data_IF_976828660314
#
_entry.id   IF_976828660314
#
_cell.length_a   1.000
_cell.length_b   1.000
_cell.length_c   1.000
_cell.angle_alpha   90.00
_cell.angle_beta   90.00
_cell.angle_gamma   90.00
#
_symmetry.space_group_name_H-M   'P 1'
#
loop_
_entity.id
_entity.type
_entity.pdbx_description
1 polymer ?
#
# COMPACT_ATOMS: atom_id res chain seq x y z
N UNK A 1 -26.18 -58.43 5.85
CA UNK A 1 -25.25 -57.44 5.75
C UNK A 1 -25.95 -55.86 6.61
N UNK A 2 -25.00 -55.87 7.76
CA UNK A 2 -25.90 -54.64 8.48
C UNK A 2 -25.43 -53.81 7.57
N UNK A 3 -26.63 -52.52 6.68
CA UNK A 3 -26.50 -51.49 6.63
C UNK A 3 -26.15 -50.62 7.74
N UNK A 4 -24.94 -50.23 7.51
CA UNK A 4 -24.39 -48.87 8.40
C UNK A 4 -25.03 -47.83 7.71
N UNK A 5 -26.32 -47.10 8.89
CA UNK A 5 -26.72 -45.99 8.05
C UNK A 5 -25.69 -44.75 8.95
N UNK A 6 -25.60 -43.88 7.51
CA UNK A 6 -24.54 -42.95 7.92
C UNK A 6 -25.15 -41.76 9.36
N UNK A 7 -24.34 -41.54 10.38
CA UNK A 7 -24.76 -40.23 11.02
C UNK A 7 -25.44 -39.18 10.18
N UNK A 8 -26.92 -38.54 10.86
CA UNK A 8 -27.55 -38.00 10.33
C UNK A 8 -26.72 -36.54 10.93
N UNK A 9 -26.32 -36.08 9.73
CA UNK A 9 -26.12 -34.87 9.44
C UNK A 9 -24.43 -34.62 8.80
N UNK A 10 -23.71 -35.70 8.64
CA UNK A 10 -22.42 -36.45 8.29
C UNK A 10 -22.64 -35.80 7.06
N UNK A 11 -23.22 -35.71 5.78
CA UNK A 11 -23.58 -35.23 4.69
C UNK A 11 -23.50 -33.24 4.74
N UNK A 12 -24.32 -32.75 5.12
CA UNK A 12 -23.84 -31.66 6.25
C UNK A 12 -23.15 -30.95 6.76
N UNK A 13 -21.77 -31.73 7.85
CA UNK A 13 -21.00 -31.66 7.70
C UNK A 13 -19.41 -31.49 6.82
N UNK A 14 -19.61 -32.30 6.10
CA UNK A 14 -18.60 -32.61 4.24
C UNK A 14 -19.13 -31.56 3.80
N UNK A 15 -20.37 -31.33 3.55
CA UNK A 15 -20.79 -29.89 2.21
C UNK A 15 -20.21 -28.67 2.62
N UNK A 16 -20.35 -28.37 4.17
CA UNK A 16 -19.73 -27.13 5.27
C UNK A 16 -18.26 -26.86 4.91
N UNK A 17 -17.68 -28.02 5.19
CA UNK A 17 -15.79 -28.36 4.95
C UNK A 17 -15.61 -27.96 4.03
N UNK A 18 -16.06 -28.68 2.71
CA UNK A 18 -15.88 -28.90 1.12
C UNK A 18 -15.72 -26.65 0.78
N UNK A 19 -16.99 -26.23 1.24
CA UNK A 19 -17.08 -24.58 0.76
C UNK A 19 -15.82 -24.06 1.88
N UNK A 20 -15.74 -24.23 2.94
CA UNK A 20 -14.68 -23.98 3.44
C UNK A 20 -13.17 -23.41 3.43
N UNK A 21 -13.03 -24.93 3.04
CA UNK A 21 -11.53 -25.20 2.16
C UNK A 21 -11.63 -24.62 0.93
N UNK A 22 -12.61 -24.05 0.49
CA UNK A 22 -12.56 -23.48 -1.21
C UNK A 22 -12.36 -22.18 -0.79
N UNK A 23 -12.87 -21.60 0.20
CA UNK A 23 -13.27 -20.22 0.33
C UNK A 23 -11.24 -20.32 0.96
N UNK A 24 -10.72 -20.68 1.31
CA UNK A 24 -9.63 -20.89 2.04
C UNK A 24 -8.75 -20.79 0.75
N UNK A 25 -8.32 -21.64 -0.03
CA UNK A 25 -7.64 -21.42 -1.23
C UNK A 25 -7.39 -20.06 -2.14
N UNK A 26 -8.96 -19.81 -1.85
CA UNK A 26 -8.88 -18.07 -2.69
C UNK A 26 -8.23 -17.76 -2.01
N UNK A 27 -8.60 -17.01 -0.60
CA UNK A 27 -7.90 -16.48 -0.07
C UNK A 27 -6.88 -16.27 0.32
N UNK A 28 -6.25 -17.54 0.65
CA UNK A 28 -4.47 -17.69 0.19
C UNK A 28 -3.90 -17.00 -1.32
N UNK A 29 -4.89 -17.52 -2.20
CA UNK A 29 -4.26 -16.57 -3.59
C UNK A 29 -4.24 -15.17 -3.17
N UNK A 30 -5.26 -14.89 -3.07
CA UNK A 30 -5.57 -13.20 -2.79
C UNK A 30 -4.41 -12.88 -1.80
N UNK A 31 -4.20 -12.96 -0.64
CA UNK A 31 -3.10 -12.83 0.36
C UNK A 31 -1.67 -12.70 -0.83
N UNK A 32 -1.44 -14.20 -1.45
CA UNK A 32 -0.07 -14.10 -2.08
C UNK A 32 0.02 -12.99 -3.11
N UNK A 33 -1.32 -12.76 -3.46
CA UNK A 33 -1.44 -11.68 -4.94
C UNK A 33 -1.03 -10.10 -4.34
N UNK A 34 -1.54 -9.72 -3.28
CA UNK A 34 -1.55 -8.61 -2.29
C UNK A 34 -0.23 -8.30 -1.89
N UNK A 35 0.30 -9.26 -1.35
CA UNK A 35 1.98 -9.24 -1.00
C UNK A 35 3.15 -9.17 -2.17
N UNK A 36 2.81 -9.76 -3.24
CA UNK A 36 3.57 -9.23 -4.42
C UNK A 36 3.12 -7.86 -4.25
N UNK A 37 2.26 -7.54 -5.23
CA UNK A 37 1.92 -6.10 -5.05
C UNK A 37 2.39 -5.23 -3.89
N UNK A 38 2.35 -5.59 -2.84
CA UNK A 38 3.21 -4.45 -1.72
C UNK A 38 4.74 -4.10 -2.12
N UNK A 39 5.29 -5.67 -2.27
CA UNK A 39 6.89 -5.65 -3.27
C UNK A 39 6.91 -4.75 -4.24
N UNK A 40 6.33 -4.86 -4.80
CA UNK A 40 5.88 -3.55 -6.10
C UNK A 40 6.00 -2.29 -5.92
N UNK A 41 4.96 -2.32 -5.06
CA UNK A 41 5.04 -0.76 -4.68
C UNK A 41 6.19 -0.27 -3.79
N UNK A 42 6.75 -1.01 -2.67
CA UNK A 42 7.84 -1.00 -1.91
C UNK A 42 9.18 -0.44 -2.93
N UNK A 43 9.31 -1.07 -4.19
CA UNK A 43 10.40 -1.15 -5.01
C UNK A 43 9.85 0.40 -5.69
N UNK A 44 8.96 0.55 -6.46
CA UNK A 44 8.23 1.52 -7.10
C UNK A 44 8.26 2.95 -6.16
N UNK A 45 8.33 2.94 -4.73
CA UNK A 45 8.47 4.11 -3.98
C UNK A 45 9.64 4.32 -3.51
N UNK A 46 10.41 3.21 -3.35
CA UNK A 46 12.24 3.48 -3.45
C UNK A 46 13.04 4.03 -4.85
N UNK A 47 12.49 3.56 -5.61
CA UNK A 47 12.86 4.43 -6.73
C UNK A 47 12.59 5.73 -6.91
N UNK A 48 11.01 5.93 -6.61
CA UNK A 48 10.54 7.56 -6.13
C UNK A 48 11.38 8.42 -5.84
N UNK A 49 11.65 7.67 -4.46
CA UNK A 49 12.55 8.48 -3.34
C UNK A 49 13.97 8.92 -3.68
N UNK A 50 14.33 8.13 -4.92
CA UNK A 50 15.49 8.17 -5.48
C UNK A 50 15.76 9.19 -6.38
N UNK A 51 14.90 9.17 -7.41
CA UNK A 51 14.49 10.06 -8.55
C UNK A 51 14.10 11.87 -7.69
N UNK A 52 13.45 11.64 -6.83
CA UNK A 52 13.00 12.76 -5.87
C UNK A 52 14.02 13.48 -5.70
N UNK A 53 15.37 12.92 -5.15
CA UNK A 53 16.38 13.54 -4.63
C UNK A 53 17.72 13.91 -5.24
N UNK A 54 17.72 13.37 -7.15
CA UNK A 54 18.08 13.52 -7.98
C UNK A 54 17.63 14.81 -8.80
N UNK A 55 16.32 15.04 -8.79
CA UNK A 55 15.28 16.25 -9.34
C UNK A 55 15.71 17.42 -8.09
N UNK A 56 15.39 17.22 -6.84
CA UNK A 56 15.81 18.52 -6.28
C UNK A 56 17.52 18.63 -6.18
N UNK A 57 18.46 18.05 -6.14
CA UNK A 57 19.47 18.83 -6.24
C UNK A 57 19.86 19.29 -7.57
N UNK A 58 19.08 18.84 -8.59
CA UNK A 58 19.11 19.48 -9.97
C UNK A 58 18.84 20.76 -10.21
N UNK A 59 17.24 20.66 -8.97
CA UNK A 59 16.67 22.07 -9.17
C UNK A 59 16.73 23.25 -8.16
N UNK A 60 16.77 24.28 -8.74
CA UNK A 60 16.89 25.63 -7.97
C UNK A 60 16.41 25.92 -6.28
N UNK A 61 15.10 24.91 -6.00
CA UNK A 61 14.22 24.41 -4.95
C UNK A 61 14.68 24.72 -3.60
N UNK A 62 16.05 23.76 -3.45
CA UNK A 62 16.76 23.46 -2.36
C UNK A 62 17.40 25.30 -1.68
N UNK A 63 18.25 26.14 -2.69
CA UNK A 63 18.67 27.19 -2.47
C UNK A 63 17.43 28.30 -2.34
N UNK A 64 15.90 27.94 -2.84
CA UNK A 64 15.39 29.19 -2.87
C UNK A 64 14.92 28.60 -1.37
N UNK A 65 14.39 27.58 -0.97
CA UNK A 65 14.45 27.25 0.66
C UNK A 65 15.05 27.70 1.61
N UNK A 66 16.65 27.63 1.02
CA UNK A 66 17.58 28.16 2.08
C UNK A 66 17.35 29.67 2.67
N UNK A 67 17.16 30.79 1.26
CA UNK A 67 16.96 31.48 1.34
C UNK A 67 16.17 32.48 2.48
N UNK A 68 15.45 31.68 2.41
CA UNK A 68 14.23 31.99 3.84
C UNK A 68 14.82 32.40 4.91
N UNK A 69 15.42 31.40 5.20
CA UNK A 69 16.25 31.47 6.33
C UNK A 69 17.98 32.14 6.69
N UNK A 70 18.63 32.40 5.31
CA UNK A 70 19.44 32.78 5.41
C UNK A 70 19.20 34.68 4.98
N UNK A 71 18.52 35.05 4.28
CA UNK A 71 18.30 36.35 4.29
C UNK A 71 16.78 36.50 3.82
N UNK A 72 15.88 36.69 5.02
CA UNK A 72 14.03 36.46 4.97
C UNK A 72 14.18 38.53 4.49
N UNK A 73 14.82 39.23 5.00
CA UNK A 73 14.97 40.23 3.96
C UNK A 73 14.38 40.69 2.34
N UNK A 74 15.45 39.97 2.20
CA UNK A 74 15.22 40.08 0.51
C UNK A 74 14.02 39.28 -0.08
N UNK A 75 13.00 37.95 0.86
CA UNK A 75 12.12 37.66 0.66
C UNK A 75 11.17 37.76 1.10
N UNK A 76 10.94 38.58 2.43
CA UNK A 76 9.96 39.94 2.20
C UNK A 76 9.69 41.03 0.41
N UNK A 77 10.95 41.51 0.73
CA UNK A 77 11.44 43.07 0.04
C UNK A 77 10.51 42.36 -1.77
N UNK A 78 11.04 40.71 -2.03
CA UNK A 78 10.43 40.11 -3.03
C UNK A 78 9.64 38.85 -3.26
N UNK A 79 8.53 39.44 -2.32
CA UNK A 79 7.82 38.31 -2.00
C UNK A 79 7.01 37.19 -3.43
N UNK A 80 6.52 38.33 -4.21
CA UNK A 80 5.80 38.13 -5.44
C UNK A 80 6.68 37.15 -6.14
N UNK A 81 7.55 37.51 -6.69
CA UNK A 81 8.46 36.91 -7.57
C UNK A 81 9.27 35.56 -7.00
N UNK A 82 9.38 35.22 -5.39
CA UNK A 82 10.14 34.61 -4.74
C UNK A 82 9.38 33.12 -4.60
N UNK A 83 7.57 33.80 -4.65
CA UNK A 83 6.28 32.29 -4.28
C UNK A 83 6.16 31.69 -5.77
N UNK A 84 6.75 32.80 -6.86
CA UNK A 84 6.57 32.34 -7.99
C UNK A 84 7.69 31.25 -8.40
N UNK A 85 8.65 31.88 -7.97
CA UNK A 85 10.44 31.03 -8.25
C UNK A 85 10.24 29.90 -7.47
N UNK A 86 9.68 29.80 -6.10
CA UNK A 86 9.33 28.52 -5.42
C UNK A 86 8.67 27.65 -6.51
N UNK A 87 7.31 27.94 -6.99
CA UNK A 87 6.66 27.19 -7.55
C UNK A 87 6.69 26.43 -9.00
N UNK A 88 7.91 27.62 -9.94
CA UNK A 88 8.15 26.83 -10.60
C UNK A 88 9.28 26.13 -10.60
N UNK A 89 10.18 26.16 -9.65
CA UNK A 89 11.59 24.95 -9.29
C UNK A 89 10.90 23.81 -8.73
N UNK A 90 9.89 23.75 -8.22
CA UNK A 90 8.91 23.01 -7.61
C UNK A 90 9.07 21.73 -8.32
N UNK A 91 9.36 20.16 -7.78
CA UNK A 91 9.86 19.44 -8.63
C UNK A 91 8.23 18.52 -8.87
N UNK A 92 6.76 19.12 -9.22
CA UNK A 92 5.75 18.52 -9.08
C UNK A 92 5.63 17.33 -9.14
N UNK A 93 5.96 17.12 -10.60
CA UNK A 93 6.37 15.49 -10.96
C UNK A 93 6.45 14.93 -9.95
N UNK A 94 8.19 14.65 -9.68
CA UNK A 94 8.48 13.71 -8.66
C UNK A 94 7.80 13.73 -7.76
N UNK A 95 6.98 14.64 -6.99
CA UNK A 95 6.51 14.56 -5.86
C UNK A 95 4.96 13.62 -5.87
N UNK A 96 4.15 14.14 -7.07
CA UNK A 96 2.97 13.33 -7.45
C UNK A 96 3.65 12.09 -7.31
N UNK A 97 4.12 11.75 -8.12
CA UNK A 97 4.99 10.10 -8.20
C UNK A 97 5.06 9.89 -6.76
N UNK A 98 5.53 10.34 -5.83
CA UNK A 98 5.81 9.68 -4.38
C UNK A 98 4.68 9.36 -3.54
N UNK A 99 3.90 10.46 -3.62
CA UNK A 99 2.56 10.62 -3.17
C UNK A 99 1.76 9.69 -3.92
N UNK A 100 1.92 9.26 -4.89
CA UNK A 100 1.27 7.80 -5.52
C UNK A 100 1.49 6.50 -5.15
N UNK A 101 2.58 6.19 -5.24
CA UNK A 101 3.80 5.45 -4.79
C UNK A 101 3.16 5.14 -3.08
N UNK A 102 2.96 5.99 -2.22
CA UNK A 102 2.94 6.00 -0.99
C UNK A 102 1.39 5.58 -0.57
N UNK A 103 0.96 6.37 -1.78
CA UNK A 103 -1.01 6.28 -1.23
C UNK A 103 -0.75 4.56 -1.58
N UNK A 104 -0.56 3.90 -2.87
CA UNK A 104 -0.63 2.53 -3.42
C UNK A 104 0.37 1.59 -2.37
N UNK A 105 0.91 2.26 -1.34
CA UNK A 105 1.92 1.36 -0.80
C UNK A 105 0.73 1.36 0.62
N UNK A 106 0.00 1.95 1.45
CA UNK A 106 -0.65 1.86 1.84
C UNK A 106 -2.04 1.12 1.85
N UNK A 107 -2.28 1.56 0.29
CA UNK A 107 -3.61 0.87 0.31
C UNK A 107 -3.28 -0.58 0.32
N UNK A 108 -2.29 -0.90 -0.35
CA UNK A 108 -2.03 -2.85 -0.36
C UNK A 108 -1.98 -2.87 1.04
N UNK A 109 -0.90 -2.68 1.88
CA UNK A 109 -1.17 -2.81 3.44
C UNK A 109 -2.61 -3.03 3.65
N UNK A 110 -3.30 -2.17 3.66
CA UNK A 110 -4.77 -2.41 3.90
C UNK A 110 -5.34 -3.40 3.67
N UNK A 111 -5.21 -3.88 2.23
CA UNK A 111 -5.79 -4.97 1.54
C UNK A 111 -5.53 -6.44 2.19
N UNK A 112 -3.60 -6.45 2.44
CA UNK A 112 -3.33 -7.50 3.33
C UNK A 112 -4.03 -7.74 4.51
N UNK A 113 -4.19 -6.62 5.23
CA UNK A 113 -4.71 -6.63 6.43
C UNK A 113 -5.93 -7.07 6.60
N UNK A 114 -6.80 -7.12 5.89
CA UNK A 114 -8.09 -7.37 5.58
C UNK A 114 -8.27 -8.87 4.96
N UNK A 115 -7.66 -9.51 4.28
CA UNK A 115 -7.20 -10.48 3.85
C UNK A 115 -6.94 -11.31 4.70
N UNK A 116 -5.65 -11.15 5.78
CA UNK A 116 -5.48 -11.85 6.70
C UNK A 116 -6.32 -11.79 7.90
N UNK A 117 -7.17 -10.70 8.35
CA UNK A 117 -8.33 -10.83 8.80
C UNK A 117 -9.35 -12.11 8.60
N UNK A 118 -9.60 -11.95 7.06
CA UNK A 118 -10.70 -13.17 6.53
C UNK A 118 -9.97 -14.77 6.84
N UNK A 119 -8.44 -14.96 6.19
CA UNK A 119 -8.27 -15.95 6.56
C UNK A 119 -7.88 -16.13 8.13
N UNK A 120 -7.76 -15.50 8.88
CA UNK A 120 -7.47 -16.18 10.48
C UNK A 120 -9.09 -16.77 11.03
N UNK A 121 -9.77 -15.50 10.55
CA UNK A 121 -11.62 -16.33 11.15
C UNK A 121 -11.80 -17.72 10.63
N UNK A 122 -11.54 -17.74 9.22
CA UNK A 122 -12.19 -19.35 8.51
C UNK A 122 -11.20 -20.21 9.21
N UNK A 123 -9.92 -19.98 9.50
CA UNK A 123 -9.18 -21.08 10.13
C UNK A 123 -9.67 -21.68 11.47
N UNK A 124 -9.68 -20.45 11.82
CA UNK A 124 -10.54 -20.73 13.62
C UNK A 124 -12.00 -21.48 13.45
N UNK A 125 -12.63 -21.27 12.35
CA UNK A 125 -13.48 -21.89 12.42
C UNK A 125 -13.64 -23.88 11.65
N UNK A 126 -12.56 -23.72 11.17
CA UNK A 126 -12.53 -25.00 10.42
C UNK A 126 -11.66 -25.35 11.79
N UNK A 127 -11.19 -24.96 12.51
CA UNK A 127 -10.36 -25.85 13.57
C UNK A 127 -11.62 -26.39 15.22
N UNK A 128 -12.64 -25.70 14.85
CA UNK A 128 -13.36 -25.61 15.65
C UNK A 128 -14.45 -26.67 15.40
N UNK A 129 -14.38 -27.08 14.26
CA UNK A 129 -15.39 -28.42 13.75
C UNK A 129 -15.33 -29.30 13.11
#
# INVERSE_FOLDING_TARGET
MAQVQPPRGLFNRIIKRLGLEKQLGIIRRNLGFFSAMFVGFTILFTFAVIGLREVLDESSFGPLLSLLFSDPGAVIANWHSFIFSVFESMPTLAVAVLILALAFLLFSVRLIAVSFGKFSSLAKKIRGT
#
